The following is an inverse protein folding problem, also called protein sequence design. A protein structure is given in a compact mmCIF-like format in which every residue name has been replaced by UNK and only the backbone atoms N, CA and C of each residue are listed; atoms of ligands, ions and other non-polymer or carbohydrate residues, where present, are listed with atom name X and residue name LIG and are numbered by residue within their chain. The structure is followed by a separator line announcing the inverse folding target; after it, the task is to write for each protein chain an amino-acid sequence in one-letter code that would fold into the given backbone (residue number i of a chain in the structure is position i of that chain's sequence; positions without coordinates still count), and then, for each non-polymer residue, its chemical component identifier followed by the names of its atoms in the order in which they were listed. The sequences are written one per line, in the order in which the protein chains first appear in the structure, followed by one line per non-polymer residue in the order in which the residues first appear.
data_IF_446121853527
#
_entry.id   IF_446121853527
#
_cell.length_a   1.000
_cell.length_b   1.000
_cell.length_c   1.000
_cell.angle_alpha   90.00
_cell.angle_beta   90.00
_cell.angle_gamma   90.00
#
_symmetry.space_group_name_H-M   'P 1'
#
loop_
_entity.id
_entity.type
_entity.pdbx_description
1 polymer ?
#
# COMPACT_ATOMS: atom_id res chain seq x y z
N UNK A 1 2.28 -9.14 3.62
CA UNK A 1 1.86 -9.28 2.14
C UNK A 1 2.34 -10.72 1.57
N UNK A 2 3.56 -11.20 2.02
CA UNK A 2 4.05 -12.25 1.36
C UNK A 2 2.66 -13.19 1.04
N UNK A 3 2.46 -13.32 2.55
CA UNK A 3 1.23 -14.66 2.11
C UNK A 3 0.06 -14.32 1.03
N UNK A 4 -0.83 -13.30 1.20
CA UNK A 4 -1.29 -13.00 0.00
C UNK A 4 -0.98 -12.99 -1.35
N UNK A 5 0.75 -12.43 -1.51
CA UNK A 5 1.50 -12.91 -2.73
C UNK A 5 1.25 -14.16 -2.97
N UNK A 6 1.68 -15.04 -2.42
CA UNK A 6 2.05 -16.77 -2.43
C UNK A 6 0.18 -17.02 -3.23
N UNK A 7 -0.53 -16.85 -2.14
CA UNK A 7 -1.64 -17.01 -2.08
C UNK A 7 -2.45 -16.87 -3.87
N UNK A 8 -2.52 -16.06 -4.74
CA UNK A 8 -2.67 -15.12 -5.45
C UNK A 8 -1.87 -15.63 -7.32
N UNK A 9 -0.47 -15.91 -6.51
CA UNK A 9 0.21 -15.54 -7.71
C UNK A 9 0.28 -16.28 -9.05
N UNK A 10 -0.64 -17.19 -9.01
CA UNK A 10 -0.83 -17.80 -10.34
C UNK A 10 -2.38 -17.69 -10.55
N UNK A 11 -3.26 -16.60 -10.13
CA UNK A 11 -4.60 -15.93 -10.36
C UNK A 11 -3.93 -14.77 -11.58
N UNK A 12 -5.07 -14.99 -12.38
CA UNK A 12 -5.38 -13.71 -13.41
C UNK A 12 -6.91 -12.77 -13.16
N UNK A 13 -7.51 -13.26 -11.83
CA UNK A 13 -8.24 -12.60 -11.93
C UNK A 13 -8.22 -11.87 -9.89
N UNK A 14 -7.17 -11.50 -9.57
CA UNK A 14 -6.49 -10.80 -8.94
C UNK A 14 -5.48 -10.27 -9.07
N UNK A 15 -5.03 -8.97 -8.55
CA UNK A 15 -3.77 -7.86 -9.26
C UNK A 15 -3.28 -7.74 -7.24
N UNK A 16 -2.39 -8.84 -7.36
CA UNK A 16 -1.18 -8.17 -5.98
C UNK A 16 -0.68 -6.97 -6.40
N UNK A 17 -0.79 -5.58 -5.65
CA UNK A 17 -0.18 -4.65 -5.66
C UNK A 17 0.44 -4.33 -4.36
N UNK A 18 2.08 -4.48 -3.85
CA UNK A 18 2.67 -4.40 -2.54
C UNK A 18 3.57 -2.81 -2.59
N UNK A 19 3.70 -1.92 -1.58
CA UNK A 19 4.32 -1.65 -0.72
C UNK A 19 5.21 -1.73 0.17
N UNK A 20 5.96 -1.82 0.37
CA UNK A 20 6.67 -2.37 1.51
C UNK A 20 8.46 -2.07 1.69
N UNK A 21 9.30 -2.18 2.32
CA UNK A 21 10.63 -2.60 2.76
C UNK A 21 11.43 -3.16 1.88
N UNK A 22 12.37 -2.79 1.58
CA UNK A 22 12.75 -3.86 0.37
C UNK A 22 13.51 -4.86 1.98
N UNK A 23 13.06 -6.30 0.36
CA UNK A 23 13.14 -7.37 1.19
C UNK A 23 14.92 -8.16 1.63
N UNK A 24 15.87 -7.40 0.92
CA UNK A 24 16.74 -7.33 1.07
C UNK A 24 17.44 -6.74 2.34
N UNK A 25 16.27 -6.12 2.65
CA UNK A 25 16.93 -5.84 4.21
C UNK A 25 15.78 -5.71 5.30
N UNK A 26 14.73 -5.68 4.96
CA UNK A 26 13.37 -5.78 5.85
C UNK A 26 12.94 -7.69 5.73
N UNK A 27 12.05 -7.29 6.65
CA UNK A 27 10.81 -8.92 6.82
C UNK A 27 10.21 -8.84 5.24
N UNK A 28 10.13 -9.83 5.12
CA UNK A 28 10.51 -11.43 5.22
C UNK A 28 11.94 -11.92 4.53
N UNK A 29 12.36 -11.34 3.61
CA UNK A 29 13.73 -11.44 3.30
C UNK A 29 13.98 -12.62 2.00
N UNK A 30 12.82 -13.15 1.48
CA UNK A 30 12.71 -14.70 1.01
C UNK A 30 11.63 -13.68 0.09
N UNK A 31 10.87 -12.90 -0.03
CA UNK A 31 9.75 -12.93 -0.88
C UNK A 31 9.64 -11.36 -1.15
N UNK A 32 9.06 -10.57 -2.01
CA UNK A 32 8.61 -9.43 -2.31
C UNK A 32 9.72 -8.57 -3.41
N UNK A 33 9.89 -9.51 -4.05
CA UNK A 33 11.50 -8.90 -4.70
C UNK A 33 10.75 -7.96 -5.69
N UNK A 34 10.90 -7.43 -6.68
CA UNK A 34 10.01 -6.56 -7.78
C UNK A 34 10.20 -7.36 -8.69
N UNK A 35 10.75 -8.42 -9.15
CA UNK A 35 10.96 -9.36 -10.36
C UNK A 35 9.78 -10.77 -10.12
N UNK A 36 9.93 -10.14 -8.81
CA UNK A 36 8.11 -11.67 -8.58
C UNK A 36 6.89 -10.69 -9.38
N UNK A 37 6.63 -11.13 -10.01
CA UNK A 37 5.96 -10.53 -11.02
C UNK A 37 4.80 -11.39 -11.19
N UNK A 38 4.74 -12.37 -11.04
CA UNK A 38 3.55 -13.81 -10.91
C UNK A 38 4.04 -14.88 -11.85
N UNK A 39 3.02 -15.77 -11.81
CA UNK A 39 3.39 -17.15 -13.02
C UNK A 39 2.24 -17.54 -13.80
N UNK A 40 2.32 -18.78 -14.46
CA UNK A 40 1.39 -18.76 -15.08
C UNK A 40 -0.11 -18.31 -15.81
N UNK A 41 -0.79 -18.68 -15.53
CA UNK A 41 -2.27 -17.42 -15.72
C UNK A 41 -2.26 -16.39 -14.81
N UNK A 42 -0.81 -16.21 -13.70
CA UNK A 42 -0.96 -14.61 -12.96
C UNK A 42 -0.17 -13.82 -12.79
N UNK A 43 1.00 -14.53 -14.54
CA UNK A 43 1.84 -13.72 -15.26
C UNK A 43 1.11 -12.46 -14.84
N UNK A 44 2.13 -11.13 -14.75
CA UNK A 44 1.95 -10.05 -14.32
C UNK A 44 0.76 -9.13 -13.73
N UNK A 45 0.26 -10.26 -13.21
CA UNK A 45 -0.87 -9.32 -11.48
C UNK A 45 -0.15 -9.67 -10.32
N UNK A 46 1.08 -9.86 -10.42
CA UNK A 46 1.89 -9.25 -9.52
C UNK A 46 2.60 -8.04 -9.38
N UNK A 47 2.91 -7.19 -8.51
CA UNK A 47 3.71 -6.16 -8.58
C UNK A 47 4.16 -5.61 -7.37
N UNK A 48 5.64 -5.81 -6.55
CA UNK A 48 5.89 -5.83 -5.78
C UNK A 48 7.04 -4.45 -5.93
N UNK A 49 6.63 -2.78 -4.98
CA UNK A 49 7.50 -1.98 -5.01
C UNK A 49 8.02 -1.41 -3.85
N UNK A 50 9.52 -2.26 -3.74
CA UNK A 50 10.44 -2.61 -2.85
C UNK A 50 10.61 -0.81 -2.28
N UNK A 51 10.46 -0.21 -1.11
CA UNK A 51 10.73 0.80 -0.63
C UNK A 51 12.57 0.87 -0.02
N UNK A 52 13.48 1.74 -0.12
CA UNK A 52 14.06 2.23 0.39
C UNK A 52 14.52 2.65 1.80
N UNK A 53 15.36 2.39 2.58
CA UNK A 53 15.60 2.84 3.93
C UNK A 53 15.32 4.43 3.75
N UNK A 54 14.63 5.00 4.61
CA UNK A 54 14.82 6.46 4.23
C UNK A 54 13.32 6.87 3.28
N UNK A 55 12.77 5.88 3.03
CA UNK A 55 11.51 6.37 2.22
C UNK A 55 10.55 7.42 2.55
N UNK A 56 10.54 8.76 2.56
CA UNK A 56 9.65 9.77 2.87
C UNK A 56 8.18 9.98 2.55
N UNK A 57 7.27 10.78 3.11
CA UNK A 57 6.18 11.13 2.28
C UNK A 57 6.31 10.76 0.87
N UNK A 58 7.05 12.13 0.01
CA UNK A 58 7.14 12.27 -1.39
C UNK A 58 7.35 11.15 -2.16
N UNK A 59 8.33 10.84 -1.60
CA UNK A 59 8.79 9.30 -2.47
C UNK A 59 8.01 7.76 -2.18
N UNK A 60 7.09 8.21 -1.33
CA UNK A 60 6.32 6.95 -0.93
C UNK A 60 5.11 7.02 -2.05
N UNK A 61 4.56 8.56 -1.53
CA UNK A 61 3.33 8.75 -2.88
C UNK A 61 3.68 8.78 -4.00
N UNK A 62 4.72 8.89 -4.35
CA UNK A 62 5.16 8.59 -6.05
C UNK A 62 4.76 7.39 -6.33
N UNK A 63 5.17 6.30 -5.82
CA UNK A 63 5.33 5.22 -5.53
C UNK A 63 3.80 4.12 -6.05
N UNK A 64 3.14 5.04 -4.50
CA UNK A 64 1.70 4.75 -4.74
C UNK A 64 0.62 5.04 -5.46
N UNK A 65 1.36 6.41 -6.23
CA UNK A 65 0.73 6.78 -7.66
C UNK A 65 0.80 5.90 -8.87
N UNK A 66 2.40 5.28 -8.89
CA UNK A 66 2.68 4.01 -9.78
C UNK A 66 1.06 2.83 -9.61
N UNK A 67 1.24 2.70 -8.15
CA UNK A 67 0.53 1.48 -7.81
C UNK A 67 -0.95 1.69 -8.45
N UNK A 68 -1.81 2.87 -7.81
CA UNK A 68 -3.19 3.04 -8.45
C UNK A 68 -3.52 3.14 -10.15
N UNK A 69 -2.09 3.47 -10.78
CA UNK A 69 -2.51 3.19 -12.00
C UNK A 69 -2.55 1.95 -12.63
N UNK A 70 -1.60 1.02 -11.93
CA UNK A 70 -1.44 -0.30 -12.68
C UNK A 70 -2.60 -1.19 -12.23
N UNK A 71 -3.39 -0.49 -10.76
CA UNK A 71 -4.62 -1.26 -10.15
C UNK A 71 -6.06 -0.44 -11.24
N UNK A 72 -5.73 0.78 -11.85
CA UNK A 72 -7.03 1.22 -12.39
C UNK A 72 -6.34 0.80 -14.13
N UNK A 73 -5.28 0.30 -14.31
CA UNK A 73 -5.15 -0.08 -15.65
C UNK A 73 -5.71 -1.96 -16.02
N UNK A 74 -5.72 -2.52 -14.54
CA UNK A 74 -6.36 -3.76 -14.36
C UNK A 74 -7.91 -3.71 -14.52
N UNK A 75 -8.76 -2.68 -13.88
CA UNK A 75 -9.93 -2.73 -13.69
C UNK A 75 -10.33 -3.77 -12.78
N UNK A 76 -10.31 -3.68 -11.61
CA UNK A 76 -10.64 -4.07 -10.58
C UNK A 76 -12.53 -3.97 -10.37
N UNK A 77 -13.29 -4.28 -9.54
CA UNK A 77 -14.52 -4.36 -9.11
C UNK A 77 -14.67 -3.69 -7.69
N UNK A 78 -13.28 -4.23 -6.99
CA UNK A 78 -12.95 -4.01 -5.81
C UNK A 78 -11.84 -3.62 -5.10
N UNK A 79 -11.20 -3.09 -4.36
CA UNK A 79 -9.87 -2.64 -4.01
C UNK A 79 -10.12 -3.25 -2.49
N UNK A 80 -8.24 -3.90 -2.15
CA UNK A 80 -9.01 -4.81 -0.71
C UNK A 80 -7.66 -4.38 -0.40
N UNK A 81 -7.47 -2.99 0.59
CA UNK A 81 -6.39 -2.25 1.08
C UNK A 81 -6.00 -3.10 2.54
N UNK A 82 -4.42 -3.79 2.77
CA UNK A 82 -4.24 -3.88 3.77
C UNK A 82 -2.91 -2.95 4.16
N UNK A 83 -3.97 -2.27 5.19
CA UNK A 83 -3.25 -1.10 6.09
C UNK A 83 -2.22 -1.61 6.77
N UNK A 84 -1.12 -1.97 6.72
CA UNK A 84 0.10 -1.12 7.34
C UNK A 84 0.34 0.35 7.85
N UNK A 85 0.36 0.48 8.77
CA UNK A 85 1.01 1.92 9.80
C UNK A 85 2.15 1.89 10.17
N UNK A 86 2.96 0.64 9.66
CA UNK A 86 3.96 0.46 10.15
C UNK A 86 5.48 1.35 9.42
N UNK A 87 4.52 1.85 8.92
CA UNK A 87 5.78 2.71 7.21
C UNK A 87 6.14 4.07 8.04
N UNK A 88 5.58 4.30 9.25
CA UNK A 88 5.56 5.31 10.30
C UNK A 88 7.17 5.65 11.02
N UNK A 89 7.54 7.01 10.56
CA UNK A 89 8.80 7.05 10.82
C UNK A 89 9.56 6.76 11.94
N UNK A 90 8.46 6.84 13.11
CA UNK A 90 9.03 6.02 14.55
C UNK A 90 8.59 4.79 15.08
N UNK A 91 8.01 4.13 13.79
CA UNK A 91 7.68 2.53 14.22
C UNK A 91 8.74 1.88 14.59
N UNK A 92 8.86 1.18 15.78
CA UNK A 92 10.09 0.11 15.70
C UNK A 92 11.27 -0.95 15.35
N UNK A 93 9.86 -1.38 14.25
CA UNK A 93 10.03 -2.32 13.15
C UNK A 93 10.74 -2.07 11.76
N UNK A 94 10.28 -0.43 11.17
CA UNK A 94 10.49 -0.13 10.15
C UNK A 94 11.90 1.05 9.81
N UNK A 95 11.69 1.02 9.03
CA UNK A 95 13.32 2.05 8.91
C UNK A 95 12.59 3.03 7.74
N UNK A 96 11.32 3.23 7.43
CA UNK A 96 10.89 4.28 6.29
C UNK A 96 10.21 5.61 7.37
N UNK A 97 10.51 6.67 6.76
CA UNK A 97 10.08 7.86 7.02
C UNK A 97 8.87 8.60 7.02
N UNK A 98 7.44 7.78 6.89
CA UNK A 98 6.52 8.30 6.25
C UNK A 98 5.83 9.06 7.75
N UNK A 99 5.21 10.31 7.48
CA UNK A 99 4.50 10.73 8.51
C UNK A 99 2.77 10.42 9.05
N UNK A 100 2.35 11.27 9.59
CA UNK A 100 0.92 11.00 10.04
C UNK A 100 -0.01 11.52 8.88
N UNK A 101 0.74 12.68 8.19
CA UNK A 101 0.27 13.60 7.10
C UNK A 101 0.52 12.93 5.88
N UNK A 102 1.51 12.12 5.98
CA UNK A 102 1.57 11.15 4.63
C UNK A 102 0.69 9.96 4.46
N UNK A 103 0.42 9.85 5.60
CA UNK A 103 -0.35 8.35 5.91
C UNK A 103 -2.04 9.08 5.33
N UNK A 104 -2.57 9.98 5.89
CA UNK A 104 -3.74 10.66 5.52
C UNK A 104 -3.27 10.69 3.57
N UNK A 105 -2.43 11.64 3.11
CA UNK A 105 -2.26 11.59 1.70
C UNK A 105 -2.45 10.28 1.15
N UNK A 106 -1.64 9.34 1.37
CA UNK A 106 -1.82 8.22 0.99
C UNK A 106 -3.67 7.63 0.95
N UNK A 107 -4.27 7.83 1.91
CA UNK A 107 -5.71 7.80 2.03
C UNK A 107 -6.49 8.15 0.96
N UNK A 108 -5.94 9.50 0.54
CA UNK A 108 -6.79 10.34 -0.48
C UNK A 108 -6.01 10.08 -1.95
N UNK A 109 -5.14 9.55 -1.98
CA UNK A 109 -4.47 9.40 -2.92
C UNK A 109 -5.63 7.64 -3.45
N UNK A 110 -5.63 6.53 -2.48
CA UNK A 110 -6.37 5.67 -2.67
C UNK A 110 -7.75 6.11 -2.97
N UNK A 111 -8.42 6.48 -2.60
CA UNK A 111 -10.05 7.10 -2.83
C UNK A 111 -9.94 7.81 -4.10
N UNK A 112 -9.08 8.00 -4.52
CA UNK A 112 -8.95 8.33 -6.55
C UNK A 112 -9.33 7.34 -7.52
N UNK A 113 -9.20 6.51 -6.85
CA UNK A 113 -9.76 5.16 -7.46
C UNK A 113 -11.31 5.18 -7.70
N UNK A 114 -12.11 5.71 -7.02
CA UNK A 114 -13.45 5.42 -6.84
C UNK A 114 -13.99 4.29 -7.24
N UNK A 115 -13.52 2.99 -6.10
CA UNK A 115 -13.80 2.09 -6.19
C UNK A 115 -14.32 1.56 -4.81
N UNK A 116 -15.05 0.54 -4.93
CA UNK A 116 -15.74 -0.08 -3.56
C UNK A 116 -14.30 -0.29 -2.65
N UNK A 117 -14.01 -0.06 -1.35
CA UNK A 117 -12.77 -0.42 -0.73
C UNK A 117 -13.03 -0.68 0.02
N UNK A 118 -12.52 -1.99 0.43
CA UNK A 118 -12.35 -2.55 1.92
C UNK A 118 -10.59 -2.05 2.49
N UNK A 119 -11.17 -2.12 3.94
CA UNK A 119 -9.59 -1.75 4.41
C UNK A 119 -9.11 -2.61 5.48
N UNK A 120 -8.17 -3.51 5.97
CA UNK A 120 -8.30 -4.27 6.43
C UNK A 120 -6.88 -3.79 7.16
N UNK A 121 -6.90 -3.55 8.43
CA UNK A 121 -5.36 -2.94 9.37
C UNK A 121 -4.99 -4.19 9.66
N UNK A 122 -3.43 -4.24 9.22
CA UNK A 122 -2.47 -4.81 10.03
C UNK A 122 -1.17 -4.61 11.02
N UNK A 123 -0.07 -3.99 10.29
CA UNK A 123 0.75 -3.71 10.80
C UNK A 123 0.95 -2.65 11.56
N UNK A 124 1.65 -1.96 12.20
CA UNK A 124 1.73 -0.84 13.27
C UNK A 124 2.26 -0.74 14.72
N UNK A 125 3.24 -0.70 14.95
CA UNK A 125 4.19 -1.07 16.36
C UNK A 125 4.17 0.15 17.19
N UNK A 126 3.89 1.05 17.12
CA UNK A 126 3.94 1.97 17.68
C UNK A 126 3.06 2.61 18.73
N UNK A 127 3.12 2.30 19.52
CA UNK A 127 1.39 2.20 20.38
C UNK A 127 0.72 3.39 20.63
N UNK A 128 1.30 4.41 20.67
CA UNK A 128 1.18 6.38 20.70
C UNK A 128 0.59 6.69 19.91
N UNK A 129 1.50 6.30 18.61
CA UNK A 129 1.04 7.14 17.47
C UNK A 129 0.02 5.83 16.42
N UNK A 130 -0.17 4.75 16.62
CA UNK A 130 -1.47 3.49 15.93
C UNK A 130 -2.78 3.82 15.37
N UNK A 131 -2.91 4.98 16.13
CA UNK A 131 -4.84 5.42 16.59
C UNK A 131 -4.67 6.51 15.40
N UNK A 132 -3.76 7.71 15.92
CA UNK A 132 -3.49 8.68 14.99
C UNK A 132 -3.31 8.45 13.90
N UNK A 133 -2.53 7.50 13.22
CA UNK A 133 -2.12 6.82 12.09
C UNK A 133 -3.23 6.57 11.35
N UNK A 134 -3.86 5.22 11.53
CA UNK A 134 -4.93 4.69 11.38
C UNK A 134 -5.89 6.05 11.06
N UNK A 135 -6.61 6.83 12.10
CA UNK A 135 -7.35 8.09 11.63
C UNK A 135 -6.80 8.73 10.64
N UNK A 136 -6.05 8.90 10.41
CA UNK A 136 -5.14 9.87 9.25
C UNK A 136 -5.79 9.46 7.68
N UNK A 137 -5.36 8.21 7.65
CA UNK A 137 -5.60 7.51 6.33
C UNK A 137 -6.95 7.48 6.01
N UNK A 138 -8.02 6.70 6.92
CA UNK A 138 -9.31 6.94 6.96
C UNK A 138 -9.92 7.76 6.66
N UNK A 139 -9.77 9.14 7.27
CA UNK A 139 -9.72 10.84 6.91
C UNK A 139 -9.49 11.23 5.58
N UNK A 140 -8.25 10.14 5.06
CA UNK A 140 -7.45 10.78 3.87
C UNK A 140 -8.74 10.34 2.64
N UNK A 141 -9.24 8.82 3.02
CA UNK A 141 -9.89 7.89 2.21
C UNK A 141 -11.70 8.91 1.92
N UNK A 142 -11.80 9.51 3.25
CA UNK A 142 -13.04 9.68 3.47
C UNK A 142 -12.93 11.57 2.51
N UNK A 143 -12.19 11.97 2.48
CA UNK A 143 -12.25 13.14 2.02
C UNK A 143 -12.01 13.14 0.28
N UNK A 144 -10.70 11.81 -0.15
CA UNK A 144 -10.32 11.91 -1.31
C UNK A 144 -12.01 11.42 -2.20
N UNK A 145 -13.15 11.00 -1.29
CA UNK A 145 -14.11 10.19 -1.76
C UNK A 145 -15.42 11.23 -2.53
N UNK A 146 -14.76 12.68 -1.82
CA UNK A 146 -15.73 13.49 -1.79
C UNK A 146 -15.60 14.01 -3.09
N UNK A 147 -17.10 13.77 -4.01
CA UNK A 147 -17.10 14.69 -5.26
C UNK A 147 -17.56 15.99 -5.46
N UNK A 148 -17.61 16.53 -4.46
CA UNK A 148 -17.85 18.62 -4.48
C UNK A 148 -16.42 19.07 -3.80
N UNK A 149 -15.31 18.39 -4.10
CA UNK A 149 -14.56 18.73 -3.56
C UNK A 149 -13.55 20.10 -4.47
N UNK A 150 -14.20 20.00 -5.60
CA UNK A 150 -13.70 20.78 -6.66
C UNK A 150 -14.53 22.03 -7.36
N UNK A 151 -15.83 22.04 -6.67
CA UNK A 151 -16.63 22.89 -6.70
C UNK A 151 -16.34 24.22 -6.44
#
# INVERSE_FOLDING_TARGET
GNGTQQIFYRRDDVQYVSLHGDPARAYPYLSGFADETGAARGAGANSNLPLATGTDDEAYLTLLGVACEAIAAFGPSVVIVSLGVDTFHNDPISDLAVTTDGLRLQGELVAQLALPTVIVQEGGYDVDAIGDNVRAFLLGISVGSDPDRDS
#
